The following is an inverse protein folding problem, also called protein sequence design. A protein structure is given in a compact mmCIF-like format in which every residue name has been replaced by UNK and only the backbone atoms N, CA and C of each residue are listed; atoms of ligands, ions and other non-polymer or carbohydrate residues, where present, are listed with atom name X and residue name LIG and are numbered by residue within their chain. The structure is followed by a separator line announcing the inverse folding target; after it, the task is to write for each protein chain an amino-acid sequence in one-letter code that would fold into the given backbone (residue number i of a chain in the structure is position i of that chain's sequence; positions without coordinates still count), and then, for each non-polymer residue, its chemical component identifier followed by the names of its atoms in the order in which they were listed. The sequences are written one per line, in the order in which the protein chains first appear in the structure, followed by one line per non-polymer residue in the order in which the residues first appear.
data_IF_776919759865
#
_entry.id   IF_776919759865
#
_cell.length_a   1.000
_cell.length_b   1.000
_cell.length_c   1.000
_cell.angle_alpha   90.00
_cell.angle_beta   90.00
_cell.angle_gamma   90.00
#
_symmetry.space_group_name_H-M   'P 1'
#
loop_
_entity.id
_entity.type
_entity.pdbx_description
1 polymer ?
#
# COMPACT_ATOMS: atom_id res chain seq x y z
N UNK A 1 -8.88 -12.14 -18.84
CA UNK A 1 -8.42 -11.17 -17.29
C UNK A 1 -8.61 -12.05 -16.18
N UNK A 2 -9.90 -12.20 -15.85
CA UNK A 2 -10.27 -12.99 -14.59
C UNK A 2 -9.40 -13.69 -14.38
N UNK A 3 -8.23 -15.39 -14.45
CA UNK A 3 -7.35 -15.72 -14.08
C UNK A 3 -6.24 -14.67 -13.19
N UNK A 4 -5.88 -13.88 -14.50
CA UNK A 4 -4.88 -13.03 -13.18
C UNK A 4 -5.39 -12.84 -12.06
N UNK A 5 -6.43 -11.96 -11.57
CA UNK A 5 -7.06 -11.69 -10.90
C UNK A 5 -6.30 -12.65 -9.69
N UNK A 6 -6.87 -13.45 -9.52
CA UNK A 6 -7.34 -14.81 -8.64
C UNK A 6 -5.62 -15.02 -8.03
N UNK A 7 -4.22 -15.22 -9.43
CA UNK A 7 -3.03 -15.82 -9.30
C UNK A 7 -2.23 -14.61 -8.24
N UNK A 8 -2.79 -13.25 -8.56
CA UNK A 8 -2.48 -11.79 -8.06
C UNK A 8 -2.66 -11.84 -6.61
N UNK A 9 -4.13 -12.09 -6.73
CA UNK A 9 -4.42 -11.93 -5.23
C UNK A 9 -3.93 -12.89 -4.33
N UNK A 10 -3.35 -14.04 -5.00
CA UNK A 10 -2.92 -15.80 -3.88
C UNK A 10 -1.18 -15.36 -3.87
N UNK A 11 -0.33 -14.35 -4.50
CA UNK A 11 0.83 -14.07 -4.88
C UNK A 11 0.62 -12.69 -3.41
N UNK A 12 0.02 -11.41 -3.65
CA UNK A 12 -0.27 -10.93 -2.27
C UNK A 12 -0.23 -11.58 -0.80
N UNK A 13 -1.11 -12.43 -0.84
CA UNK A 13 -1.35 -13.54 0.35
C UNK A 13 -0.22 -14.02 0.90
N UNK A 14 0.49 -14.06 -0.20
CA UNK A 14 1.70 -14.96 0.23
C UNK A 14 2.84 -14.08 0.68
N UNK A 15 2.58 -12.93 0.21
CA UNK A 15 3.80 -11.96 1.00
C UNK A 15 3.09 -11.67 2.66
N UNK A 16 1.91 -11.71 2.90
CA UNK A 16 1.68 -11.23 4.11
C UNK A 16 2.09 -12.59 4.96
N UNK A 17 1.74 -13.68 4.01
CA UNK A 17 2.28 -14.91 4.79
C UNK A 17 3.74 -15.10 5.30
N UNK A 18 4.30 -15.10 4.20
CA UNK A 18 5.94 -14.68 4.81
C UNK A 18 6.53 -14.08 5.38
N UNK A 19 6.13 -12.91 5.73
CA UNK A 19 6.80 -11.62 6.32
C UNK A 19 6.47 -11.85 7.54
N UNK A 20 5.92 -13.33 8.30
CA UNK A 20 5.52 -12.81 9.52
C UNK A 20 4.77 -11.91 10.54
N UNK A 21 4.07 -11.35 9.61
CA UNK A 21 3.58 -9.73 10.08
C UNK A 21 2.22 -10.34 10.95
N UNK A 22 2.45 -9.31 12.33
CA UNK A 22 1.41 -9.61 13.37
C UNK A 22 -0.23 -8.59 12.77
N UNK A 23 -0.55 -8.69 11.42
CA UNK A 23 -1.50 -8.36 10.51
C UNK A 23 -1.79 -9.19 10.06
N UNK A 24 -1.13 -10.09 9.79
CA UNK A 24 -1.37 -11.65 9.38
C UNK A 24 -2.86 -12.53 10.20
N UNK A 25 -2.72 -12.13 11.10
CA UNK A 25 -3.75 -12.75 12.40
C UNK A 25 -5.21 -12.03 11.97
N UNK A 26 -5.15 -10.69 12.57
CA UNK A 26 -6.56 -9.42 12.31
C UNK A 26 -7.23 -9.46 10.87
N UNK A 27 -6.50 -9.45 9.55
CA UNK A 27 -6.96 -9.50 8.12
C UNK A 27 -7.76 -11.08 7.96
N UNK A 28 -7.40 -11.61 8.79
CA UNK A 28 -8.48 -13.77 8.52
C UNK A 28 -9.60 -13.25 8.85
N UNK A 29 -10.02 -12.63 9.83
CA UNK A 29 -11.38 -12.21 10.32
C UNK A 29 -12.49 -11.18 9.08
N UNK A 30 -11.64 -10.69 8.13
CA UNK A 30 -12.39 -10.02 6.93
C UNK A 30 -12.43 -10.89 6.39
N UNK A 31 -13.91 -10.27 5.83
CA UNK A 31 -14.92 -11.40 4.52
C UNK A 31 -13.77 -11.67 3.22
N UNK A 32 -13.92 -12.25 2.93
CA UNK A 32 -12.90 -12.96 1.83
C UNK A 32 -12.81 -11.79 0.56
N UNK A 33 -13.65 -10.80 0.76
CA UNK A 33 -13.39 -9.63 -0.48
C UNK A 33 -12.15 -8.75 0.26
N UNK A 34 -12.66 -8.27 1.46
CA UNK A 34 -12.31 -7.26 2.04
C UNK A 34 -10.54 -7.77 2.65
N UNK A 35 -9.98 -9.11 2.78
CA UNK A 35 -9.31 -9.66 3.28
C UNK A 35 -7.81 -9.16 1.54
N UNK A 36 -8.91 -9.79 0.25
CA UNK A 36 -8.06 -9.79 -0.86
C UNK A 36 -7.60 -8.46 -0.99
N UNK A 37 -8.57 -7.26 -0.29
CA UNK A 37 -7.89 -6.03 -0.93
C UNK A 37 -7.11 -5.38 -0.05
N UNK A 38 -7.15 -5.81 1.11
CA UNK A 38 -5.80 -6.19 2.49
C UNK A 38 -4.65 -6.36 1.91
N UNK A 39 -4.88 -7.59 1.18
CA UNK A 39 -3.68 -8.28 1.56
C UNK A 39 -2.96 -7.29 0.37
N UNK A 40 -3.58 -7.11 -0.58
CA UNK A 40 -2.98 -5.97 -2.04
C UNK A 40 -2.46 -4.74 -0.88
N UNK A 41 -3.07 -4.12 -0.28
CA UNK A 41 -2.35 -2.75 0.25
C UNK A 41 -1.43 -2.86 1.28
N UNK A 42 -1.25 -4.32 1.74
CA UNK A 42 -0.29 -4.78 2.54
C UNK A 42 0.95 -5.09 1.71
N UNK A 43 0.88 -6.02 0.42
CA UNK A 43 1.86 -6.15 -0.46
C UNK A 43 2.17 -5.24 -0.98
N UNK A 44 1.41 -4.20 -1.41
CA UNK A 44 1.99 -2.67 -1.59
C UNK A 44 3.34 -1.70 -1.08
N UNK A 45 2.35 -1.83 0.31
CA UNK A 45 3.39 -1.27 1.39
C UNK A 45 4.96 -1.81 1.45
N UNK A 46 4.60 -3.29 1.64
CA UNK A 46 5.47 -4.27 1.74
C UNK A 46 6.79 -3.62 0.90
N UNK A 47 6.20 -4.32 -0.89
CA UNK A 47 7.31 -3.68 -1.56
C UNK A 47 8.14 -2.30 -1.59
N UNK A 48 7.14 -1.23 -1.47
CA UNK A 48 7.91 -0.15 -1.46
C UNK A 48 8.65 -0.11 -0.18
N UNK A 49 8.67 -0.43 0.95
CA UNK A 49 9.57 -0.83 1.86
C UNK A 49 10.95 -1.31 1.57
N UNK A 50 10.55 -3.01 1.12
CA UNK A 50 11.89 -3.52 0.80
C UNK A 50 12.19 -3.03 -0.57
N UNK A 51 12.32 -2.14 -0.91
CA UNK A 51 13.17 -0.90 -2.09
C UNK A 51 14.29 -0.32 -1.40
N UNK A 52 13.54 0.31 -0.17
CA UNK A 52 14.18 1.09 0.49
C UNK A 52 15.35 0.05 1.54
N UNK A 53 14.45 -0.18 2.11
CA UNK A 53 15.61 -1.36 2.71
C UNK A 53 16.07 -2.35 2.49
N UNK A 54 16.27 -2.57 0.79
CA UNK A 54 17.37 -3.81 0.16
C UNK A 54 18.34 -3.05 0.18
N UNK A 55 19.50 -4.10 0.04
CA UNK A 55 20.81 -3.89 -0.57
C UNK A 55 21.18 -2.91 -1.84
N UNK A 56 22.09 -1.84 -2.07
CA UNK A 56 22.50 -1.39 -2.95
C UNK A 56 22.65 0.04 -2.84
N UNK A 57 23.15 0.68 -4.09
CA UNK A 57 23.82 1.96 -4.18
C UNK A 57 22.49 3.14 -4.27
N UNK A 58 22.55 4.11 -3.37
CA UNK A 58 21.26 5.11 -3.07
C UNK A 58 21.09 5.47 -4.37
N UNK A 59 21.66 5.28 -5.49
CA UNK A 59 21.21 6.02 -6.73
C UNK A 59 20.23 4.57 -7.63
N UNK A 60 20.61 3.72 -6.91
CA UNK A 60 19.64 2.22 -7.26
C UNK A 60 18.54 1.97 -7.10
N UNK A 61 18.60 2.60 -5.82
CA UNK A 61 17.50 2.57 -4.73
C UNK A 61 16.42 3.58 -4.97
N UNK A 62 16.98 4.56 -5.66
CA UNK A 62 16.42 6.29 -6.00
C UNK A 62 15.58 5.35 -7.62
N UNK A 63 16.64 5.10 -8.22
CA UNK A 63 15.73 4.65 -9.71
C UNK A 63 14.71 3.62 -9.24
N UNK A 64 14.88 2.53 -8.62
CA UNK A 64 14.22 1.52 -8.22
C UNK A 64 12.40 1.99 -8.25
N UNK A 65 12.37 3.12 -6.71
CA UNK A 65 11.54 3.78 -6.08
C UNK A 65 10.77 4.47 -7.19
N UNK A 66 11.40 5.08 -8.30
CA UNK A 66 11.00 5.91 -9.61
C UNK A 66 9.80 4.71 -10.29
N UNK A 67 10.68 4.10 -10.63
CA UNK A 67 9.97 3.24 -11.82
C UNK A 67 8.98 2.55 -10.96
N UNK A 68 9.13 2.04 -9.58
CA UNK A 68 7.54 1.58 -8.94
C UNK A 68 6.45 2.66 -8.75
N UNK A 69 6.81 3.98 -8.69
CA UNK A 69 5.80 4.96 -8.82
C UNK A 69 5.12 5.02 -10.08
N UNK A 70 6.07 5.19 -10.94
CA UNK A 70 6.00 5.22 -12.49
C UNK A 70 4.64 4.10 -13.41
N UNK A 71 5.07 2.45 -13.04
CA UNK A 71 4.37 1.19 -12.62
C UNK A 71 3.26 1.33 -11.90
N UNK A 72 3.23 2.24 -10.81
CA UNK A 72 2.12 2.17 -9.51
C UNK A 72 1.21 3.34 -10.72
N UNK A 73 1.50 4.04 -11.72
CA UNK A 73 0.75 5.62 -11.83
C UNK A 73 0.35 5.19 -13.69
N UNK A 74 0.83 3.91 -14.27
CA UNK A 74 0.40 3.01 -15.63
C UNK A 74 -0.96 1.86 -14.37
N UNK A 75 -0.67 1.35 -13.44
CA UNK A 75 -1.51 0.51 -13.13
C UNK A 75 -2.60 1.24 -13.35
N UNK A 76 -2.78 2.11 -12.42
CA UNK A 76 -4.02 2.98 -11.66
C UNK A 76 -4.45 4.04 -12.89
N UNK A 77 -3.80 3.63 -14.02
CA UNK A 77 -4.47 4.30 -15.08
C UNK A 77 -4.99 3.15 -16.07
N UNK A 78 -5.35 2.17 -15.63
CA UNK A 78 -5.47 0.98 -16.49
C UNK A 78 -4.79 0.62 -18.00
N UNK A 79 -3.33 0.56 -17.63
CA UNK A 79 -2.61 0.25 -18.27
C UNK A 79 -1.82 -1.24 -17.81
N UNK A 80 -1.67 -1.87 -18.84
CA UNK A 80 -0.98 -3.09 -18.26
C UNK A 80 0.30 -2.76 -17.90
N UNK A 81 0.03 -3.62 -16.74
CA UNK A 81 1.71 -3.52 -15.51
C UNK A 81 2.11 -5.21 -15.48
N UNK A 82 3.30 -5.80 -15.54
CA UNK A 82 3.95 -6.77 -15.62
C UNK A 82 4.22 -6.89 -13.86
N UNK A 83 3.65 -6.55 -12.95
CA UNK A 83 3.69 -6.70 -11.41
C UNK A 83 2.39 -7.04 -11.06
N UNK A 84 2.13 -8.19 -10.43
CA UNK A 84 0.90 -8.68 -9.74
C UNK A 84 0.38 -7.88 -8.57
N UNK A 85 1.18 -7.52 -7.61
CA UNK A 85 0.74 -6.49 -6.61
C UNK A 85 0.69 -4.80 -7.00
N UNK A 86 1.27 -4.41 -7.77
CA UNK A 86 0.39 -3.32 -8.64
C UNK A 86 -0.76 -3.39 -8.99
N UNK A 87 -0.89 -4.55 -9.96
CA UNK A 87 -2.44 -5.07 -10.75
C UNK A 87 -3.11 -5.28 -9.30
N UNK A 88 -2.80 -5.66 -8.14
CA UNK A 88 -3.94 -6.27 -7.17
C UNK A 88 -4.28 -4.84 -6.72
N UNK A 89 -3.31 -3.92 -6.17
CA UNK A 89 -3.71 -2.85 -5.54
C UNK A 89 -4.75 -1.74 -6.47
N UNK A 90 -4.37 -1.56 -7.68
CA UNK A 90 -4.95 -1.17 -8.70
C UNK A 90 -6.60 -1.48 -8.98
N UNK A 91 -6.87 -2.60 -9.38
CA UNK A 91 -8.12 -3.32 -8.69
C UNK A 91 -8.63 -2.94 -7.73
N UNK A 92 -7.97 -3.19 -6.40
CA UNK A 92 -8.39 -2.47 -4.75
C UNK A 92 -8.82 -1.01 -4.79
N UNK A 93 -7.82 -0.25 -5.50
CA UNK A 93 -7.97 1.14 -5.50
C UNK A 93 -9.18 1.14 -6.31
N UNK A 94 -9.79 1.17 -7.28
CA UNK A 94 -10.81 0.76 -8.60
C UNK A 94 -12.10 0.42 -7.41
N UNK A 95 -12.11 -0.58 -7.08
CA UNK A 95 -13.04 -1.51 -6.30
C UNK A 95 -13.83 -0.76 -5.43
N UNK A 96 -13.20 -0.13 -4.57
CA UNK A 96 -13.15 0.60 -3.25
C UNK A 96 -13.15 2.33 -3.25
N UNK A 97 -13.09 2.40 -4.46
CA UNK A 97 -12.59 3.93 -4.57
C UNK A 97 -11.36 4.26 -3.99
N UNK A 98 -10.90 3.37 -3.81
CA UNK A 98 -9.60 4.32 -2.86
C UNK A 98 -8.80 5.43 -3.67
N UNK A 99 -8.58 6.87 -2.49
CA UNK A 99 -8.12 8.11 -3.13
C UNK A 99 -6.62 7.88 -3.91
N UNK A 100 -6.43 7.68 -5.13
CA UNK A 100 -5.21 7.62 -5.62
C UNK A 100 -4.11 8.33 -4.49
N UNK A 101 -3.95 9.77 -3.67
CA UNK A 101 -3.46 10.22 -3.00
C UNK A 101 -2.48 9.49 -2.21
N UNK A 102 -3.60 8.57 -1.66
CA UNK A 102 -2.97 7.82 -0.43
C UNK A 102 -1.54 7.19 -0.73
N UNK A 103 -2.14 6.21 -2.11
CA UNK A 103 -0.95 5.16 -2.64
C UNK A 103 0.19 6.46 -2.69
N UNK A 104 0.03 7.12 -3.39
CA UNK A 104 1.33 7.79 -3.82
C UNK A 104 2.12 8.36 -2.91
N UNK A 105 1.05 8.99 -1.76
CA UNK A 105 1.62 9.58 -0.33
C UNK A 105 2.32 8.72 0.31
N UNK A 106 2.09 7.46 0.74
CA UNK A 106 2.64 5.91 0.99
C UNK A 106 4.41 6.13 0.15
N UNK A 107 4.34 6.27 -1.23
CA UNK A 107 5.57 5.90 -1.80
C UNK A 107 6.29 7.10 -1.57
N UNK A 108 5.28 8.27 -1.67
CA UNK A 108 6.47 9.83 -1.21
C UNK A 108 7.11 9.49 0.32
N UNK A 109 6.02 8.75 1.30
CA UNK A 109 6.83 8.69 2.39
C UNK A 109 8.27 7.75 2.95
N UNK A 110 7.53 6.06 1.99
CA UNK A 110 9.01 5.43 1.68
C UNK A 110 10.39 6.20 1.40
N UNK A 111 10.20 6.82 0.49
CA UNK A 111 11.24 7.39 -0.54
C UNK A 111 11.96 8.91 0.43
N UNK A 112 10.94 9.18 1.07
CA UNK A 112 12.06 10.13 1.99
C UNK A 112 13.28 9.37 2.82
N UNK A 113 13.07 8.09 3.49
CA UNK A 113 13.88 7.12 4.12
C UNK A 113 15.15 6.96 3.28
N UNK A 114 15.36 7.51 2.35
CA UNK A 114 16.90 7.71 1.32
C UNK A 114 17.39 8.34 1.97
N UNK A 115 17.09 9.72 2.46
CA UNK A 115 17.93 10.46 2.17
C UNK A 115 17.52 11.45 4.26
N UNK A 116 16.39 10.52 4.71
CA UNK A 116 16.16 11.60 6.07
C UNK A 116 16.30 10.33 7.17
N UNK A 117 17.17 10.81 8.14
CA UNK A 117 16.97 10.29 9.19
C UNK A 117 16.67 10.50 11.01
N UNK A 118 16.78 11.69 10.54
CA UNK A 118 16.39 12.88 11.66
C UNK A 118 15.73 13.89 11.33
N UNK A 119 14.90 14.10 12.80
CA UNK A 119 13.60 14.70 12.36
C UNK A 119 14.28 16.83 13.49
N UNK A 120 14.11 17.49 12.95
CA UNK A 120 14.28 18.68 13.38
C UNK A 120 13.45 19.24 14.54
N UNK A 121 12.03 19.32 14.46
CA UNK A 121 10.57 19.66 15.15
C UNK A 121 9.81 18.01 15.21
N UNK A 122 9.60 18.16 16.30
CA UNK A 122 8.06 17.19 16.58
C UNK A 122 7.21 17.85 15.01
N UNK A 123 6.51 18.32 14.71
CA UNK A 123 5.81 18.56 13.31
C UNK A 123 6.08 18.28 12.59
N UNK A 124 7.75 18.22 12.04
CA UNK A 124 8.40 17.27 11.25
C UNK A 124 8.17 15.87 11.33
N UNK A 125 8.36 14.75 12.38
CA UNK A 125 8.01 13.96 12.59
C UNK A 125 6.73 13.64 12.55
N UNK A 126 5.75 14.60 12.71
CA UNK A 126 4.36 14.11 13.04
C UNK A 126 4.03 14.22 11.14
N UNK A 127 4.04 14.87 10.38
CA UNK A 127 4.57 14.98 8.89
C UNK A 127 4.63 13.49 8.18
N UNK A 128 5.76 13.00 8.70
CA UNK A 128 6.19 11.99 8.25
C UNK A 128 5.87 10.74 8.40
N UNK A 129 5.05 10.34 10.23
CA UNK A 129 3.78 9.71 10.10
C UNK A 129 2.60 9.62 9.56
N UNK A 130 2.30 10.92 9.21
CA UNK A 130 1.12 10.92 7.90
C UNK A 130 1.28 10.35 7.33
N UNK A 131 2.56 10.40 6.02
CA UNK A 131 2.87 9.61 5.22
C UNK A 131 2.98 8.28 5.02
N UNK A 132 3.60 7.83 6.13
CA UNK A 132 4.00 6.52 6.46
C UNK A 132 3.75 5.44 7.28
N UNK A 133 2.33 5.84 7.77
CA UNK A 133 1.49 5.91 8.72
C UNK A 133 -0.14 5.97 8.70
N UNK A 134 -0.37 7.33 8.23
CA UNK A 134 -1.51 7.43 8.29
C UNK A 134 -2.40 7.33 7.36
N UNK A 135 -1.23 7.50 6.00
CA UNK A 135 -1.71 7.58 4.39
C UNK A 135 -2.25 5.91 4.34
N UNK A 136 -1.50 4.70 5.13
CA UNK A 136 -1.91 3.63 4.48
C UNK A 136 -2.88 3.20 5.35
N UNK A 137 -3.30 3.52 6.53
CA UNK A 137 -4.63 3.55 7.17
C UNK A 137 -6.05 4.12 5.95
N UNK A 138 -5.92 5.71 6.15
CA UNK A 138 -6.72 6.41 5.13
C UNK A 138 -6.97 5.32 3.55
N UNK A 139 -6.21 4.63 3.06
CA UNK A 139 -6.28 3.53 1.69
C UNK A 139 -7.04 2.39 2.28
N UNK A 140 -7.00 1.94 3.67
CA UNK A 140 -7.50 0.70 4.28
C UNK A 140 -8.87 1.18 4.48
N UNK A 141 -9.17 2.42 4.61
CA UNK A 141 -10.67 2.82 5.04
C UNK A 141 -11.82 2.26 4.19
N UNK A 142 -11.44 2.29 2.71
CA UNK A 142 -12.57 2.17 2.03
C UNK A 142 -12.88 0.89 1.77
N UNK A 143 -11.39 0.20 2.20
CA UNK A 143 -11.42 -1.39 2.12
C UNK A 143 -12.57 -1.96 3.09
N UNK A 144 -11.90 -1.52 4.63
CA UNK A 144 -12.82 -1.89 5.82
C UNK A 144 -14.17 -1.57 5.62
N UNK A 145 -14.47 -0.41 5.24
CA UNK A 145 -15.88 0.18 5.18
C UNK A 145 -15.86 1.04 6.22
N UNK A 146 -15.90 2.24 6.11
CA UNK A 146 -17.01 2.88 7.54
C UNK A 146 -18.41 2.23 7.95
N UNK A 147 -18.80 2.26 9.05
CA UNK A 147 -20.15 2.56 9.35
C UNK A 147 -20.23 4.17 9.53
N UNK A 148 -20.67 4.78 9.20
CA UNK A 148 -21.60 5.75 9.23
C UNK A 148 -22.49 5.62 10.30
N UNK A 149 -21.60 6.33 11.59
CA UNK A 149 -21.64 6.87 12.69
C UNK A 149 -23.43 6.93 12.81
N UNK A 150 -24.34 6.02 14.15
CA UNK A 150 -25.17 6.25 14.32
C UNK A 150 -25.52 7.78 14.67
N UNK A 151 -26.42 9.03 14.13
CA UNK A 151 -26.50 9.91 14.88
C UNK A 151 -26.62 10.31 16.08
N UNK A 152 -26.25 11.40 16.89
CA UNK A 152 -26.03 11.50 17.87
C UNK A 152 -27.79 11.96 18.66
N UNK A 153 -28.78 10.99 17.88
CA UNK A 153 -30.21 11.03 18.07
C UNK A 153 -31.10 9.54 19.09
N UNK A 154 -30.17 8.88 19.33
CA UNK A 154 -30.65 7.76 20.13
C UNK A 154 -30.48 8.07 21.62
#
# INVERSE_FOLDING_TARGET
MIVSQRADAAFCQSILKKSGSNFALPLRLLSPEKRRGSNALYAFCRLADDIIDGEGALSDKSQAIDEFERMLRNALNGQVVDDPVLRSIACTADRYTIPHEHLFAIVKGVRSDLTQSRYETTDDLIEYCRRVASAVGLAAVPIWGLRRGISSED
#
